data_IF_479473217589
#
_entry.id   IF_479473217589
#
_cell.length_a   1.000
_cell.length_b   1.000
_cell.length_c   1.000
_cell.angle_alpha   90.00
_cell.angle_beta   90.00
_cell.angle_gamma   90.00
#
_symmetry.space_group_name_H-M   'P 1'
#
loop_
_entity.id
_entity.type
_entity.pdbx_description
1 polymer ?
#
# COMPACT_ATOMS: atom_id res chain seq x y z
N UNK A 1 -10.49 -9.79 -2.10
CA UNK A 1 -10.24 -9.63 -3.49
C UNK A 1 -10.87 -7.98 -2.92
N UNK A 2 -10.05 -7.40 -3.84
CA UNK A 2 -10.25 -5.64 -3.12
C UNK A 2 -12.11 -5.59 -4.25
N UNK A 3 -11.89 -6.39 -5.34
CA UNK A 3 -13.28 -6.46 -6.62
C UNK A 3 -14.28 -6.94 -5.03
N UNK A 4 -14.24 -7.68 -4.25
CA UNK A 4 -15.35 -7.88 -3.44
C UNK A 4 -15.89 -6.70 -2.59
N UNK A 5 -15.02 -6.08 -2.62
CA UNK A 5 -15.31 -5.04 -1.69
C UNK A 5 -15.41 -3.55 -2.57
N UNK A 6 -15.35 -3.17 -3.78
CA UNK A 6 -16.00 -3.10 -4.67
C UNK A 6 -16.89 -2.97 -5.69
N UNK A 7 -17.75 -3.46 -5.26
CA UNK A 7 -19.16 -4.30 -6.58
C UNK A 7 -19.16 -2.97 -7.70
N UNK A 8 -18.96 -1.74 -7.43
CA UNK A 8 -19.48 -1.22 -8.40
C UNK A 8 -18.71 -0.64 -9.42
N UNK A 9 -17.30 -1.22 -9.35
CA UNK A 9 -16.22 -1.51 -10.52
C UNK A 9 -16.90 -2.25 -11.70
N UNK A 10 -17.31 -1.82 -12.85
CA UNK A 10 -17.79 -2.61 -13.94
C UNK A 10 -15.94 -2.52 -14.65
N UNK A 11 -15.58 -3.77 -15.19
CA UNK A 11 -14.28 -4.14 -15.40
C UNK A 11 -13.25 -3.70 -15.03
N UNK A 12 -12.03 -3.20 -15.26
CA UNK A 12 -11.25 -2.94 -14.92
C UNK A 12 -11.03 -1.72 -14.01
N UNK A 13 -9.84 -2.05 -13.28
CA UNK A 13 -10.18 -1.13 -12.43
C UNK A 13 -9.17 0.72 -12.95
N UNK A 14 -9.99 1.57 -12.12
CA UNK A 14 -9.79 2.70 -12.67
C UNK A 14 -8.13 3.09 -12.78
N UNK A 15 -7.08 2.35 -11.44
CA UNK A 15 -6.31 2.69 -11.15
C UNK A 15 -5.14 1.90 -11.81
N UNK A 16 -3.80 1.88 -11.83
CA UNK A 16 -3.00 1.15 -11.73
C UNK A 16 -2.33 0.23 -10.42
N UNK A 17 -2.53 -1.07 -10.19
CA UNK A 17 -2.31 -1.67 -9.45
C UNK A 17 -0.61 -2.36 -8.95
N UNK A 18 0.48 -1.78 -8.19
CA UNK A 18 1.44 -2.12 -8.51
C UNK A 18 2.23 -3.68 -8.11
N UNK A 19 2.74 -4.31 -8.63
CA UNK A 19 2.97 -5.40 -8.06
C UNK A 19 4.51 -5.23 -7.68
N UNK A 20 4.89 -5.51 -6.38
CA UNK A 20 5.99 -5.39 -5.71
C UNK A 20 6.54 -7.30 -5.04
N UNK A 21 6.92 -7.65 -5.99
CA UNK A 21 7.09 -9.13 -5.33
C UNK A 21 8.26 -9.48 -4.46
N UNK A 22 9.64 -8.45 -5.39
CA UNK A 22 10.87 -8.74 -4.55
C UNK A 22 10.27 -7.67 -2.70
N UNK A 23 9.18 -7.16 -2.83
CA UNK A 23 9.42 -6.18 -1.66
C UNK A 23 10.34 -4.78 -1.20
N UNK A 24 10.71 -4.72 -2.06
CA UNK A 24 12.01 -3.38 -2.39
C UNK A 24 10.95 -2.10 -2.34
N UNK A 25 10.31 -1.94 -2.79
CA UNK A 25 8.88 -0.45 -2.56
C UNK A 25 8.33 -0.66 -1.27
N UNK A 26 7.98 -1.72 -0.34
CA UNK A 26 7.40 -1.92 0.70
C UNK A 26 9.13 -1.89 1.82
N UNK A 27 9.82 -2.05 1.24
CA UNK A 27 10.98 -1.99 2.29
C UNK A 27 11.32 -0.30 2.38
N UNK A 28 11.68 0.52 1.26
CA UNK A 28 11.57 1.55 0.92
C UNK A 28 11.11 3.21 1.01
N UNK A 29 9.77 2.44 1.13
CA UNK A 29 8.37 3.17 1.64
C UNK A 29 8.23 3.40 3.07
N UNK A 30 9.40 2.39 4.22
CA UNK A 30 8.75 1.98 5.04
C UNK A 30 7.35 1.51 5.57
N UNK A 31 6.94 0.52 4.60
CA UNK A 31 5.53 0.03 5.16
C UNK A 31 5.76 -1.56 5.80
N UNK A 32 7.17 -1.84 5.38
CA UNK A 32 7.60 -3.06 6.29
C UNK A 32 9.12 -3.01 6.80
N UNK A 33 9.31 -3.81 8.26
CA UNK A 33 10.65 -3.68 8.28
C UNK A 33 11.44 -4.54 7.47
N UNK A 34 13.02 -3.97 7.22
CA UNK A 34 13.67 -4.58 6.08
C UNK A 34 14.37 -6.15 6.71
N UNK A 35 14.84 -6.02 8.31
CA UNK A 35 15.30 -7.31 8.76
C UNK A 35 14.26 -8.28 9.18
N UNK A 36 12.64 -8.00 8.65
CA UNK A 36 11.15 -8.82 8.59
C UNK A 36 11.13 -9.14 7.21
N UNK A 37 11.97 -8.57 6.05
CA UNK A 37 11.06 -8.25 4.69
C UNK A 37 10.80 -9.90 4.30
N UNK A 38 11.19 -10.44 4.15
CA UNK A 38 11.87 -12.21 3.46
C UNK A 38 10.40 -13.49 4.58
N UNK A 39 9.95 -12.34 5.55
CA UNK A 39 9.36 -12.98 6.99
C UNK A 39 7.85 -12.68 6.34
N UNK A 40 6.83 -13.60 5.65
CA UNK A 40 5.67 -13.79 5.00
C UNK A 40 4.57 -13.45 6.79
N UNK A 41 5.27 -14.03 7.13
CA UNK A 41 4.19 -13.98 8.86
C UNK A 41 4.28 -12.56 9.43
N UNK A 42 5.60 -11.87 10.12
CA UNK A 42 5.80 -11.00 10.07
C UNK A 42 6.12 -9.56 9.46
N UNK A 43 6.34 -9.67 8.71
CA UNK A 43 6.29 -8.53 7.04
C UNK A 43 4.99 -8.45 6.95
N UNK A 44 3.96 -8.25 7.14
CA UNK A 44 2.74 -8.02 6.45
C UNK A 44 2.63 -6.27 6.52
N UNK A 45 2.93 -5.93 5.11
CA UNK A 45 2.50 -4.18 4.59
C UNK A 45 1.36 -3.73 5.55
N UNK A 46 1.69 -2.83 6.15
CA UNK A 46 0.37 -1.70 6.64
C UNK A 46 -0.13 -0.82 5.45
N UNK A 47 -1.55 -0.48 5.90
CA UNK A 47 -2.04 0.50 4.89
C UNK A 47 -1.81 1.73 4.87
N UNK A 48 -0.28 1.84 4.22
CA UNK A 48 0.09 3.05 4.02
C UNK A 48 -0.50 4.01 2.79
N UNK A 49 -0.70 5.74 2.62
CA UNK A 49 -1.10 6.79 2.32
C UNK A 49 -0.08 7.48 2.13
N UNK A 50 0.38 8.35 0.68
CA UNK A 50 1.62 8.86 0.24
C UNK A 50 0.75 9.87 -0.43
N UNK A 51 0.75 10.83 -0.43
CA UNK A 51 0.15 12.34 -1.14
C UNK A 51 1.40 12.99 -2.00
N UNK A 52 1.84 12.62 -2.90
CA UNK A 52 3.15 13.27 -3.70
C UNK A 52 3.07 14.27 -4.88
N UNK A 53 3.47 15.51 -4.25
CA UNK A 53 2.95 17.04 -5.00
C UNK A 53 3.71 16.35 -6.25
N UNK A 54 3.08 17.29 -7.94
CA UNK A 54 3.90 17.08 -9.26
C UNK A 54 5.10 17.54 -9.16
N UNK A 55 6.12 18.28 -8.01
CA UNK A 55 7.57 18.70 -7.56
C UNK A 55 8.37 17.16 -7.30
N UNK A 56 7.84 15.99 -7.03
CA UNK A 56 8.05 14.98 -6.66
C UNK A 56 8.26 14.87 -5.15
N UNK A 57 7.60 15.90 -4.66
CA UNK A 57 7.62 15.98 -2.98
C UNK A 57 6.76 15.19 -1.94
N UNK A 58 6.99 14.48 -1.30
CA UNK A 58 6.04 13.86 -0.03
C UNK A 58 5.55 15.75 0.75
N UNK A 59 4.06 15.75 0.88
CA UNK A 59 3.38 16.24 1.56
C UNK A 59 2.61 15.97 2.45
N UNK A 60 2.24 14.17 2.20
CA UNK A 60 1.77 13.68 3.54
C UNK A 60 1.58 12.01 3.59
N UNK A 61 1.77 11.47 4.51
CA UNK A 61 1.87 10.24 4.67
C UNK A 61 1.04 9.59 5.84
N UNK A 62 0.16 8.96 5.58
CA UNK A 62 -0.52 8.04 6.73
C UNK A 62 -0.30 6.96 6.87
N UNK A 63 -0.27 6.35 7.96
CA UNK A 63 0.02 4.46 8.02
C UNK A 63 -0.88 4.13 9.11
N UNK A 64 -1.82 3.14 8.55
CA UNK A 64 -2.87 2.24 9.04
C UNK A 64 -2.24 1.47 9.37
N UNK A 65 -2.79 0.40 10.81
CA UNK A 65 -2.37 -1.17 10.81
C UNK A 65 -3.38 -1.71 9.61
N UNK A 66 -2.79 -3.13 9.72
CA UNK A 66 -4.05 -3.91 9.04
C UNK A 66 -5.25 -4.05 9.55
N UNK A 67 -5.75 -3.83 10.76
CA UNK A 67 -6.99 -4.22 11.48
C UNK A 67 -8.04 -2.66 11.02
N UNK A 68 -7.40 -1.66 10.72
CA UNK A 68 -8.21 -0.58 10.61
C UNK A 68 -8.17 0.15 9.17
N UNK A 69 -9.55 -0.01 8.80
CA UNK A 69 -9.74 0.82 7.13
C UNK A 69 -9.14 2.31 7.61
N UNK A 70 -8.58 2.87 6.45
CA UNK A 70 -8.86 3.98 5.82
C UNK A 70 -10.01 5.05 5.89
N UNK A 71 -10.63 5.96 6.14
CA UNK A 71 -11.90 6.77 5.86
C UNK A 71 -11.19 7.71 4.24
N UNK A 72 -11.86 7.30 3.67
CA UNK A 72 -11.62 7.78 2.00
C UNK A 72 -13.03 8.69 1.36
#
# INVERSE_FOLDING_TARGET
>A
DIKNYCQDIPGAFPYPIVADDDRSLAVKLDMIDEQSKDDPEHAITVRALYIVSPDHRLRLSMHYPTSTGRNV
#
